data_IF_385744599671
#
_entry.id   IF_385744599671
#
_cell.length_a   1.000
_cell.length_b   1.000
_cell.length_c   1.000
_cell.angle_alpha   90.00
_cell.angle_beta   90.00
_cell.angle_gamma   90.00
#
_symmetry.space_group_name_H-M   'P 1'
#
loop_
_entity.id
_entity.type
_entity.pdbx_description
1 polymer ?
#
# COMPACT_ATOMS: atom_id res chain seq x y z
N UNK A 1 23.15 -8.75 -8.71
CA UNK A 1 22.94 -8.03 -7.51
C UNK A 1 22.21 -7.08 -8.21
N UNK A 2 20.68 -6.98 -7.74
CA UNK A 2 19.98 -5.33 -8.15
C UNK A 2 19.75 -4.66 -7.48
N UNK A 3 20.50 -3.35 -7.66
CA UNK A 3 20.62 -2.00 -6.94
C UNK A 3 19.61 -1.46 -6.73
N UNK A 4 18.92 -1.83 -5.62
CA UNK A 4 17.97 -0.63 -5.26
C UNK A 4 18.43 0.68 -5.08
N UNK A 5 18.01 1.61 -5.89
CA UNK A 5 18.67 2.74 -5.20
C UNK A 5 18.24 3.36 -3.77
N UNK A 6 18.86 4.44 -3.23
CA UNK A 6 19.18 4.67 -1.93
C UNK A 6 17.76 5.69 -2.08
N UNK A 7 17.51 6.61 -3.15
CA UNK A 7 16.08 7.86 -2.98
C UNK A 7 14.92 6.61 -2.99
N UNK A 8 15.01 5.30 -3.74
CA UNK A 8 13.75 4.53 -3.13
C UNK A 8 13.87 3.75 -2.16
N UNK A 9 15.00 3.45 -1.38
CA UNK A 9 15.11 3.25 0.33
C UNK A 9 14.29 4.40 0.80
N UNK A 10 14.71 5.68 0.72
CA UNK A 10 14.58 6.61 1.52
C UNK A 10 13.13 7.02 1.43
N UNK A 11 12.43 6.95 -0.05
CA UNK A 11 11.05 6.81 -0.24
C UNK A 11 10.18 6.02 0.96
N UNK A 12 10.64 4.62 0.97
CA UNK A 12 9.79 3.38 1.33
C UNK A 12 10.23 3.59 2.68
N UNK A 13 10.96 4.15 3.44
CA UNK A 13 11.60 4.80 4.58
C UNK A 13 10.92 5.66 4.88
N UNK A 14 10.04 6.77 4.57
CA UNK A 14 9.17 7.85 4.54
C UNK A 14 8.11 7.61 4.46
N UNK A 15 7.14 6.64 3.75
CA UNK A 15 6.20 5.81 4.19
C UNK A 15 6.10 4.57 4.98
N UNK A 16 6.62 3.99 5.40
CA UNK A 16 7.02 3.09 6.94
C UNK A 16 6.69 4.47 7.90
N UNK A 17 7.38 5.38 8.10
CA UNK A 17 6.96 6.65 9.20
C UNK A 17 6.01 6.66 9.36
N UNK A 18 5.07 6.95 8.77
CA UNK A 18 3.64 6.85 8.54
C UNK A 18 2.94 5.93 9.58
N UNK A 19 3.58 4.58 9.72
CA UNK A 19 3.38 3.76 10.87
C UNK A 19 3.67 4.30 12.14
N UNK A 20 4.26 5.08 12.28
CA UNK A 20 5.39 5.35 13.68
C UNK A 20 4.11 5.91 14.81
N UNK A 21 3.74 5.16 16.11
CA UNK A 21 3.27 4.85 17.36
C UNK A 21 1.69 4.39 16.92
N UNK A 22 1.38 3.85 15.59
CA UNK A 22 0.33 3.41 15.55
C UNK A 22 0.08 1.92 15.55
N UNK A 23 -0.60 1.32 16.12
CA UNK A 23 -1.10 0.30 16.21
C UNK A 23 -1.51 -0.60 15.54
N UNK A 24 -1.04 -1.43 14.73
CA UNK A 24 -1.44 -2.39 13.63
C UNK A 24 -2.66 -3.37 14.14
N UNK A 25 -3.61 -3.84 13.66
CA UNK A 25 -4.63 -4.31 13.95
C UNK A 25 -5.03 -5.25 13.51
N UNK A 26 -4.74 -5.27 11.87
CA UNK A 26 -4.26 -6.57 10.44
C UNK A 26 -3.34 -6.55 10.08
N UNK A 27 -2.78 -8.03 9.53
CA UNK A 27 -1.55 -7.92 8.32
C UNK A 27 -1.94 -9.12 7.70
N UNK A 28 -1.86 -8.72 6.55
CA UNK A 28 -2.23 -10.30 5.84
C UNK A 28 -1.11 -10.07 4.65
N UNK A 29 -0.62 -11.62 4.36
CA UNK A 29 0.58 -11.69 3.68
C UNK A 29 0.17 -12.69 2.44
N UNK A 30 -0.27 -11.64 1.02
CA UNK A 30 -0.73 -12.35 0.11
C UNK A 30 0.35 -13.81 -0.37
N UNK A 31 -0.39 -14.94 -0.53
CA UNK A 31 0.62 -16.36 -0.26
C UNK A 31 1.70 -16.89 -1.58
N UNK A 32 1.87 -15.32 -2.25
CA UNK A 32 3.14 -15.47 -3.39
C UNK A 32 4.16 -14.25 -2.88
N UNK A 33 4.14 -13.98 -1.16
CA UNK A 33 4.93 -13.07 -0.38
C UNK A 33 5.48 -11.56 -1.57
N UNK A 34 4.75 -11.46 -2.30
CA UNK A 34 5.13 -10.21 -3.17
C UNK A 34 4.03 -9.14 -2.48
N UNK A 35 2.81 -9.10 -1.88
CA UNK A 35 1.81 -8.09 -0.95
C UNK A 35 2.07 -8.37 0.06
N UNK A 36 1.86 -7.60 1.49
CA UNK A 36 1.88 -7.13 2.71
C UNK A 36 1.02 -6.26 2.51
N UNK A 37 -0.55 -6.15 3.42
CA UNK A 37 -1.41 -5.32 3.69
C UNK A 37 -1.35 -5.19 5.47
N UNK A 38 -1.42 -4.03 5.37
CA UNK A 38 -1.46 -3.58 6.96
C UNK A 38 -2.57 -2.52 7.35
N UNK A 39 -3.15 -2.96 8.46
CA UNK A 39 -4.41 -1.94 8.92
C UNK A 39 -4.17 -1.64 10.12
N UNK A 40 -4.10 0.05 10.44
CA UNK A 40 -4.19 0.29 11.86
C UNK A 40 -5.31 0.77 12.78
N UNK A 41 -5.46 0.96 13.67
CA UNK A 41 -6.59 1.35 14.61
C UNK A 41 -7.09 2.69 14.04
N UNK A 42 -6.28 3.46 13.82
CA UNK A 42 -6.96 5.05 13.16
C UNK A 42 -7.36 4.81 12.04
N UNK A 43 -7.48 3.88 10.94
CA UNK A 43 -8.07 3.57 9.84
C UNK A 43 -6.71 3.86 8.43
N UNK A 44 -5.92 3.77 9.19
CA UNK A 44 -4.55 3.76 7.76
C UNK A 44 -4.34 2.47 7.19
N UNK A 45 -4.57 2.11 6.10
CA UNK A 45 -4.46 1.06 5.41
C UNK A 45 -2.71 1.46 4.54
N UNK A 46 -1.84 0.49 4.65
CA UNK A 46 -0.33 0.81 3.98
C UNK A 46 -0.70 -1.05 3.17
N UNK A 47 -0.16 -0.60 1.96
CA UNK A 47 0.37 -2.28 1.31
C UNK A 47 1.46 -1.99 0.45
N UNK A 48 2.62 -2.69 0.92
CA UNK A 48 3.63 -2.81 0.78
C UNK A 48 3.56 -4.10 -0.33
N UNK A 49 4.37 -3.72 -1.82
CA UNK A 49 4.34 -4.74 -2.82
C UNK A 49 5.48 -4.88 -3.90
N UNK A 50 5.93 -6.02 -4.16
CA UNK A 50 7.32 -6.15 -4.87
C UNK A 50 7.07 -6.77 -6.38
N UNK A 51 7.39 -5.40 -6.96
CA UNK A 51 6.89 -5.51 -8.52
C UNK A 51 8.33 -5.85 -9.36
N UNK A 52 8.03 -5.87 -10.19
CA UNK A 52 9.37 -6.19 -11.43
C UNK A 52 8.84 -4.95 -12.19
N UNK A 53 9.82 -4.34 -12.75
CA UNK A 53 10.06 -3.08 -13.05
C UNK A 53 10.48 -3.51 -14.83
N UNK A 54 9.89 -2.48 -16.22
CA UNK A 54 10.04 -2.82 -17.44
C UNK A 54 11.46 -2.90 -17.78
N UNK A 55 12.32 -3.45 -16.99
CA UNK A 55 14.10 -3.99 -16.78
C UNK A 55 14.35 -5.24 -16.32
N UNK A 56 12.93 -5.55 -15.78
CA UNK A 56 12.57 -7.35 -14.96
C UNK A 56 13.78 -7.06 -13.32
N UNK A 57 14.09 -6.08 -12.98
CA UNK A 57 14.18 -5.52 -11.96
C UNK A 57 13.38 -5.42 -10.52
N UNK A 58 13.47 -6.54 -9.64
CA UNK A 58 12.69 -5.95 -8.45
C UNK A 58 12.58 -4.65 -7.81
N UNK A 59 11.05 -3.84 -7.75
CA UNK A 59 10.84 -2.85 -7.31
C UNK A 59 9.73 -3.46 -5.85
N UNK A 60 10.30 -2.53 -5.05
CA UNK A 60 9.51 -2.10 -4.14
C UNK A 60 8.15 -0.87 -3.88
N UNK A 61 7.38 -0.91 -3.94
CA UNK A 61 6.14 -0.07 -4.00
C UNK A 61 5.11 -0.10 -2.60
N UNK A 62 5.06 1.27 -1.64
CA UNK A 62 4.71 1.23 -0.91
C UNK A 62 3.33 2.35 -0.93
N UNK A 63 2.30 1.69 -0.65
CA UNK A 63 1.03 2.48 -0.68
C UNK A 63 0.32 2.66 0.48
N UNK A 64 0.27 4.31 0.93
CA UNK A 64 -0.57 4.49 2.12
C UNK A 64 -2.14 5.08 1.98
N UNK A 65 -3.20 4.14 2.46
CA UNK A 65 -4.28 4.88 2.01
C UNK A 65 -5.16 5.45 3.48
N UNK A 66 -5.73 6.61 3.68
CA UNK A 66 -6.31 6.61 4.70
C UNK A 66 -7.99 6.49 3.86
N UNK A 67 -8.64 5.53 5.05
CA UNK A 67 -9.68 5.27 4.98
C UNK A 67 -10.63 6.67 5.16
N UNK A 68 -11.67 6.82 4.36
CA UNK A 68 -12.52 8.20 4.93
C UNK A 68 -13.34 7.93 6.45
N UNK A 69 -13.34 8.89 6.63
CA UNK A 69 -13.72 8.70 8.65
C UNK A 69 -15.31 8.54 8.33
N UNK A 70 -16.00 9.11 7.65
CA UNK A 70 -17.46 8.23 7.78
C UNK A 70 -17.59 7.63 6.18
N UNK A 71 -18.38 6.49 6.16
CA UNK A 71 -19.03 5.74 4.75
C UNK A 71 -19.51 6.29 4.07
N UNK A 72 -19.19 7.29 3.06
CA UNK A 72 -19.47 8.41 2.65
C UNK A 72 -20.57 7.71 1.08
N UNK A 73 -21.85 8.13 0.95
CA UNK A 73 -22.50 7.27 0.61
C UNK A 73 -22.30 6.88 -0.71
N UNK A 74 -22.71 5.75 -0.85
CA UNK A 74 -22.19 4.61 -2.12
C UNK A 74 -22.88 5.29 -3.40
N UNK A 75 -22.04 5.59 -4.12
CA UNK A 75 -22.27 6.10 -5.34
C UNK A 75 -22.94 5.04 -6.46
N UNK A 76 -24.31 5.29 -6.27
CA UNK A 76 -25.09 4.26 -7.94
C UNK A 76 -24.84 5.42 -8.87
N UNK A 77 -23.83 4.30 -9.92
CA UNK A 77 -23.56 4.81 -11.03
C UNK A 77 -24.58 3.59 -11.91
N UNK A 78 -25.64 4.43 -12.91
CA UNK A 78 -26.46 3.69 -13.36
C UNK A 78 -25.86 4.29 -15.20
N UNK A 79 -25.38 2.65 -15.82
CA UNK A 79 -25.05 2.55 -17.20
C UNK A 79 -26.09 2.83 -17.87
N UNK A 80 -26.59 3.44 -18.48
CA UNK A 80 -27.43 3.76 -19.42
C UNK A 80 -26.79 3.24 -21.03
N UNK A 81 -28.00 1.91 -21.63
CA UNK A 81 -27.19 1.14 -22.96
C UNK A 81 -27.20 2.39 -24.05
N UNK A 82 -25.91 2.44 -24.47
CA UNK A 82 -26.32 2.72 -25.66
C UNK A 82 -26.43 1.79 -26.73
#
# INVERSE_FOLDING_TARGET
MTQVSFQELRRIADSLAALRGKSVTAATMRSDLRQLRLETEDGLMMVLSVEVDEAGRPRLEVDVVRQPEEPGRQLEVRFDSV
#
